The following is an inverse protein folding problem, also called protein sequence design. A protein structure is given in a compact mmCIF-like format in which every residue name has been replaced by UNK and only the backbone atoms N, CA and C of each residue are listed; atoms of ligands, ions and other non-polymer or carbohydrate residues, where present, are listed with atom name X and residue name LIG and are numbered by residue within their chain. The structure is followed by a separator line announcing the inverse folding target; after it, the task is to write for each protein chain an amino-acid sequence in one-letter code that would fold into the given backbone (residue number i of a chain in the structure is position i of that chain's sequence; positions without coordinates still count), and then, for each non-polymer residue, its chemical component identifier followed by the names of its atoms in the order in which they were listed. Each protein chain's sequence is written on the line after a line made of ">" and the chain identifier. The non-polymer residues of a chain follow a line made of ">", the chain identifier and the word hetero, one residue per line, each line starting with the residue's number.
data_IF_826403948841
#
_entry.id   IF_826403948841
#
_cell.length_a   1.000
_cell.length_b   1.000
_cell.length_c   1.000
_cell.angle_alpha   90.00
_cell.angle_beta   90.00
_cell.angle_gamma   90.00
#
_symmetry.space_group_name_H-M   'P 1'
#
loop_
_entity.id
_entity.type
_entity.pdbx_description
1 polymer ?
#
# COMPACT_ATOMS: atom_id res chain seq x y z
N UNK A 1 31.77 8.76 13.00
CA UNK A 1 30.60 9.42 12.01
C UNK A 1 29.70 9.04 11.64
N UNK A 2 29.02 7.48 12.23
CA UNK A 2 27.83 6.70 11.39
C UNK A 2 26.32 7.79 11.68
N UNK A 3 26.59 7.99 13.20
CA UNK A 3 25.41 8.37 13.75
C UNK A 3 24.37 9.40 13.16
N UNK A 4 24.85 10.54 12.51
CA UNK A 4 24.16 11.65 11.55
C UNK A 4 23.87 11.11 10.56
N UNK A 5 23.64 10.03 10.32
CA UNK A 5 23.40 9.79 8.34
C UNK A 5 22.21 8.71 8.72
N UNK A 6 21.97 7.89 9.66
CA UNK A 6 21.18 7.19 9.97
C UNK A 6 19.62 8.14 10.70
N UNK A 7 19.80 9.13 11.28
CA UNK A 7 19.21 10.45 11.59
C UNK A 7 18.42 10.97 10.43
N UNK A 8 19.36 11.53 9.51
CA UNK A 8 18.64 12.28 8.04
C UNK A 8 17.86 11.03 7.34
N UNK A 9 18.27 10.21 7.13
CA UNK A 9 17.55 8.76 6.80
C UNK A 9 16.39 8.41 7.36
N UNK A 10 16.26 8.60 8.96
CA UNK A 10 15.04 8.02 9.48
C UNK A 10 14.00 8.74 9.17
N UNK A 11 14.56 10.87 9.39
CA UNK A 11 13.79 12.02 8.68
C UNK A 11 13.45 11.70 8.07
N UNK A 12 13.70 11.22 6.54
CA UNK A 12 13.58 11.19 5.04
C UNK A 12 12.38 10.24 4.65
N UNK A 13 12.54 9.24 5.41
CA UNK A 13 11.93 8.07 5.63
C UNK A 13 10.14 8.64 5.86
N UNK A 14 10.41 9.06 7.43
CA UNK A 14 9.47 9.91 7.81
C UNK A 14 8.27 10.73 7.06
N UNK A 15 9.47 11.65 6.12
CA UNK A 15 8.66 12.21 5.22
C UNK A 15 7.94 11.56 4.14
N UNK A 16 8.63 11.01 3.47
CA UNK A 16 7.94 9.72 2.24
C UNK A 16 6.96 9.08 3.07
N UNK A 17 6.79 8.47 4.16
CA UNK A 17 5.98 7.93 4.56
C UNK A 17 4.33 8.56 4.88
N UNK A 18 4.60 10.03 5.02
CA UNK A 18 3.39 11.04 5.81
C UNK A 18 2.82 11.39 4.59
N UNK A 19 3.80 11.34 2.82
CA UNK A 19 3.58 11.74 2.23
C UNK A 19 2.88 10.54 1.17
N UNK A 20 2.98 9.17 1.53
CA UNK A 20 2.43 8.69 0.90
C UNK A 20 0.87 8.35 1.64
N UNK A 21 0.83 8.65 2.82
CA UNK A 21 0.15 8.59 3.34
C UNK A 21 -1.00 9.59 2.82
N UNK A 22 -0.99 10.95 3.07
CA UNK A 22 -1.78 11.57 2.85
C UNK A 22 -2.12 10.96 1.27
N UNK A 23 -1.15 10.54 0.01
CA UNK A 23 -1.79 10.76 -1.03
C UNK A 23 -3.39 9.44 -1.32
N UNK A 24 -2.83 8.21 -0.51
CA UNK A 24 -3.43 7.19 -0.18
C UNK A 24 -5.19 7.61 0.22
N UNK A 25 -4.77 9.34 1.07
CA UNK A 25 -6.32 9.71 1.72
C UNK A 25 -7.01 10.61 0.91
N UNK A 26 -6.29 10.93 -0.17
CA UNK A 26 -7.41 11.88 -1.07
C UNK A 26 -7.64 10.53 -2.43
N UNK A 27 -6.92 9.24 -2.31
CA UNK A 27 -7.91 8.51 -3.47
C UNK A 27 -8.85 7.99 -2.63
N UNK A 28 -9.91 8.31 -3.30
CA UNK A 28 -11.20 7.58 -3.51
C UNK A 28 -11.15 5.60 -3.33
N UNK A 29 -10.90 5.15 -4.89
CA UNK A 29 -10.44 4.33 -5.15
C UNK A 29 -8.93 3.71 -5.72
N UNK A 30 -8.39 3.17 -5.18
CA UNK A 30 -7.36 2.08 -5.59
C UNK A 30 -7.79 1.22 -6.90
N UNK A 31 -6.35 0.97 -7.80
CA UNK A 31 -6.45 -0.23 -8.39
C UNK A 31 -6.00 -1.57 -7.34
N UNK A 32 -6.24 -2.70 -7.31
CA UNK A 32 -6.11 -3.90 -6.16
C UNK A 32 -6.08 -4.44 -7.56
N UNK A 33 -4.41 -5.28 -7.11
CA UNK A 33 -4.14 -6.56 -8.54
C UNK A 33 -3.99 -7.61 -7.82
N UNK A 34 -4.72 -8.67 -7.80
CA UNK A 34 -4.39 -10.30 -7.79
C UNK A 34 -4.21 -11.22 -8.77
N UNK A 35 -3.30 -12.48 -8.63
CA UNK A 35 -3.04 -13.06 -9.36
C UNK A 35 -1.79 -12.80 -10.67
N UNK A 36 -2.31 -13.16 -11.85
CA UNK A 36 -1.54 -12.89 -13.13
C UNK A 36 -2.70 -11.38 -13.68
N UNK A 37 -2.24 -10.79 -13.14
CA UNK A 37 -2.45 -9.22 -13.55
C UNK A 37 -4.12 -9.09 -13.40
N UNK A 38 -4.84 -9.72 -12.35
CA UNK A 38 -6.00 -8.95 -12.56
C UNK A 38 -6.28 -7.80 -11.95
N UNK A 39 -6.28 -6.51 -12.51
CA UNK A 39 -6.86 -5.31 -11.97
C UNK A 39 -7.92 -5.25 -11.48
N UNK A 40 -8.38 -4.39 -10.43
CA UNK A 40 -9.82 -3.77 -10.63
C UNK A 40 -9.59 -2.58 -9.30
N UNK A 41 -10.86 -1.40 -9.61
CA UNK A 41 -11.06 -0.90 -8.74
C UNK A 41 -11.84 -1.26 -7.72
N UNK A 42 -10.73 -0.43 -6.37
CA UNK A 42 -11.47 -1.01 -5.17
C UNK A 42 -11.73 0.04 -4.12
N UNK A 43 -12.84 0.55 -3.46
CA UNK A 43 -12.66 1.02 -2.37
C UNK A 43 -11.47 0.83 -0.99
N UNK A 44 -10.97 1.48 -0.21
CA UNK A 44 -10.07 1.13 0.98
C UNK A 44 -10.20 2.06 1.74
N UNK A 45 -9.78 1.26 3.25
CA UNK A 45 -9.74 2.10 3.99
C UNK A 45 -8.59 1.59 4.71
N UNK A 46 -7.64 3.44 5.25
CA UNK A 46 -6.58 2.41 5.83
C UNK A 46 -6.63 3.30 7.60
N UNK A 47 -6.46 2.10 8.13
CA UNK A 47 -7.60 2.39 9.78
C UNK A 47 -6.46 2.84 10.81
N UNK A 48 -4.96 2.73 10.14
CA UNK A 48 -3.91 3.75 10.37
C UNK A 48 -2.91 3.85 10.03
N UNK A 49 -2.48 5.26 9.96
CA UNK A 49 -0.95 5.55 8.69
C UNK A 49 -0.29 5.05 9.52
N UNK A 50 0.23 4.72 10.48
CA UNK A 50 1.28 3.96 10.85
C UNK A 50 1.82 2.41 11.09
N UNK A 51 0.40 2.10 10.97
CA UNK A 51 0.00 0.22 11.08
C UNK A 51 0.46 0.02 9.51
N UNK A 52 -0.04 0.92 8.81
CA UNK A 52 0.32 0.02 6.94
C UNK A 52 -0.29 -0.85 6.90
N UNK A 53 -1.81 -1.04 7.47
CA UNK A 53 -2.64 -2.00 6.80
C UNK A 53 -4.36 -1.40 6.10
N UNK A 54 -4.11 -1.78 5.07
CA UNK A 54 -5.48 -1.61 3.95
C UNK A 54 -6.53 -2.40 4.02
N UNK A 55 -7.47 -2.11 4.16
CA UNK A 55 -8.53 -3.30 4.03
C UNK A 55 -9.56 -3.03 2.52
N UNK A 56 -9.97 -3.67 2.19
CA UNK A 56 -11.15 -3.72 1.54
C UNK A 56 -12.39 -4.40 1.73
N UNK A 57 -13.56 -4.43 1.69
CA UNK A 57 -14.78 -5.61 2.01
C UNK A 57 -14.94 -6.26 0.87
N UNK A 58 -15.14 -7.08 0.46
CA UNK A 58 -15.35 -7.80 -0.50
C UNK A 58 -16.48 -9.39 -0.39
N UNK A 59 -16.75 -9.70 -1.11
CA UNK A 59 -17.41 -11.25 -1.08
C UNK A 59 -16.72 -12.65 -0.88
N UNK A 60 -16.56 -13.18 -0.20
CA UNK A 60 -15.91 -14.07 0.65
C UNK A 60 -15.67 -15.53 -0.94
N UNK A 61 -16.89 -15.32 -1.90
CA UNK A 61 -16.53 -16.26 -2.97
C UNK A 61 -16.21 -15.84 -4.07
N UNK A 62 -15.80 -14.53 -3.94
CA UNK A 62 -15.29 -13.62 -5.19
C UNK A 62 -13.95 -14.33 -5.48
N UNK A 63 -14.11 -14.44 -7.10
CA UNK A 63 -12.16 -14.39 -7.42
C UNK A 63 -11.23 -13.73 -7.22
N UNK A 64 -11.43 -12.60 -6.65
CA UNK A 64 -9.89 -11.79 -5.78
C UNK A 64 -9.84 -12.34 -4.26
N UNK A 65 -11.14 -13.47 -3.65
CA UNK A 65 -10.83 -13.94 -2.30
C UNK A 65 -10.29 -15.26 -2.79
N UNK A 66 -10.74 -16.00 -4.14
CA UNK A 66 -9.70 -17.36 -4.55
C UNK A 66 -8.42 -16.80 -4.34
N UNK A 67 -8.32 -15.78 -5.69
CA UNK A 67 -6.53 -15.59 -5.44
C UNK A 67 -6.06 -15.11 -4.22
N UNK A 68 -6.67 -14.55 -3.39
CA UNK A 68 -5.99 -14.14 -2.19
C UNK A 68 -5.16 -15.89 -1.44
N UNK A 69 -6.65 -16.26 -1.29
CA UNK A 69 -6.56 -17.69 -1.11
C UNK A 69 -5.36 -18.38 -1.22
N UNK A 70 -5.08 -18.16 -2.57
CA UNK A 70 -4.02 -19.27 -3.24
C UNK A 70 -2.69 -18.69 -2.84
N UNK A 71 -2.54 -16.66 -3.78
CA UNK A 71 -1.04 -16.60 -3.56
C UNK A 71 -1.03 -15.75 -2.26
N UNK A 72 -1.67 -15.04 -2.09
CA UNK A 72 -1.31 -14.06 -0.37
C UNK A 72 -0.81 -13.30 -0.09
N UNK A 73 -0.68 -12.53 -1.61
CA UNK A 73 0.09 -11.31 -1.90
C UNK A 73 -0.32 -10.42 -3.01
N UNK A 74 -0.23 -9.17 -2.90
CA UNK A 74 -1.44 -8.37 -3.84
C UNK A 74 -0.40 -6.96 -4.28
N UNK A 75 -0.55 -6.42 -5.13
CA UNK A 75 -0.43 -5.45 -5.54
C UNK A 75 -1.68 -3.77 -4.94
N UNK A 76 -1.27 -3.04 -5.14
CA UNK A 76 -1.99 -1.54 -4.89
C UNK A 76 -1.24 -0.76 -5.68
N UNK A 77 -2.17 -0.01 -6.10
CA UNK A 77 -2.03 1.23 -6.77
C UNK A 77 -2.98 2.51 -6.58
N UNK A 78 -1.93 3.68 -5.98
CA UNK A 78 -3.25 4.63 -5.97
C UNK A 78 -2.59 5.92 -6.71
N UNK A 79 -3.36 6.56 -7.58
CA UNK A 79 -3.06 7.69 -8.01
C UNK A 79 -4.19 9.13 -8.22
N UNK A 80 -3.04 9.62 -7.84
CA UNK A 80 -3.45 11.30 -7.79
C UNK A 80 -2.99 12.14 -8.71
N UNK A 81 -3.62 12.56 -9.99
CA UNK A 81 -2.81 13.39 -11.12
C UNK A 81 -3.48 14.82 -10.81
N UNK A 82 -4.00 15.18 -9.64
CA UNK A 82 -3.98 16.72 -8.74
C UNK A 82 -2.25 17.17 -8.41
N UNK A 83 -1.96 16.13 -8.31
CA UNK A 83 -1.01 16.51 -6.89
C UNK A 83 0.36 15.54 -7.32
N UNK A 84 0.27 15.19 -8.70
CA UNK A 84 0.77 14.16 -9.35
C UNK A 84 1.91 13.15 -8.61
N UNK A 85 1.43 12.88 -8.26
CA UNK A 85 1.30 11.58 -6.55
C UNK A 85 0.93 10.10 -6.90
N UNK A 86 1.90 9.73 -7.26
CA UNK A 86 1.68 7.89 -7.57
C UNK A 86 2.30 7.12 -6.43
N UNK A 87 1.75 5.95 -5.85
CA UNK A 87 2.19 5.25 -4.68
C UNK A 87 1.21 3.95 -5.10
N UNK A 88 2.35 3.10 -5.42
CA UNK A 88 2.76 1.70 -5.93
C UNK A 88 3.50 0.74 -4.20
N UNK A 89 1.72 -0.01 -3.96
CA UNK A 89 2.42 -0.80 -2.81
C UNK A 89 1.77 -2.53 -2.63
N UNK A 90 2.78 -2.95 -2.14
CA UNK A 90 2.81 -4.99 -2.39
C UNK A 90 3.02 -4.97 -0.59
N UNK A 91 2.27 -6.33 -0.53
CA UNK A 91 2.25 -6.65 0.78
C UNK A 91 1.69 -7.96 0.71
N UNK A 92 1.58 -8.63 2.00
CA UNK A 92 0.97 -9.75 2.28
C UNK A 92 -0.78 -9.73 2.81
N UNK A 93 -1.62 -10.43 1.95
CA UNK A 93 -2.95 -10.37 1.56
C UNK A 93 -3.47 -11.33 3.03
N UNK A 94 -4.61 -11.53 3.76
CA UNK A 94 -5.20 -12.38 3.99
C UNK A 94 -6.64 -11.70 4.37
N UNK A 95 -7.52 -13.34 4.19
CA UNK A 95 -9.14 -12.90 4.54
C UNK A 95 -9.62 -12.66 5.94
N UNK A 96 -10.31 -12.26 6.46
CA UNK A 96 -10.56 -11.96 7.93
C UNK A 96 -11.66 -12.59 8.01
N UNK A 97 -11.79 -13.49 9.44
CA UNK A 97 -12.69 -14.62 9.80
C UNK A 97 -13.99 -13.67 10.33
N UNK A 98 -15.18 -14.37 10.21
CA UNK A 98 -16.50 -13.81 10.73
C UNK A 98 -16.38 -12.73 11.80
N UNK A 99 -15.82 -13.01 13.10
CA UNK A 99 -16.12 -12.59 14.09
C UNK A 99 -15.36 -10.59 13.66
N UNK A 100 -14.00 -11.06 12.72
CA UNK A 100 -13.53 -9.51 12.33
C UNK A 100 -14.65 -8.68 11.47
N UNK A 101 -15.02 -9.78 10.75
CA UNK A 101 -16.34 -8.89 9.57
C UNK A 101 -17.54 -8.04 10.62
N UNK A 102 -17.91 -8.58 11.92
CA UNK A 102 -18.74 -8.13 12.69
C UNK A 102 -18.05 -6.84 13.37
N UNK A 103 -16.91 -7.49 13.64
CA UNK A 103 -16.15 -6.15 14.28
C UNK A 103 -15.87 -4.54 13.70
N UNK A 104 -15.22 -4.89 12.51
CA UNK A 104 -15.31 -4.06 10.93
C UNK A 104 -16.49 -3.53 10.43
N UNK A 105 -17.67 -4.09 10.43
CA UNK A 105 -18.88 -3.83 9.64
C UNK A 105 -19.32 -1.94 10.01
N UNK A 106 -19.61 -1.51 8.93
CA UNK A 106 -19.57 -0.23 8.91
C UNK A 106 -21.01 -0.16 7.84
N UNK A 107 -22.08 1.02 8.37
CA UNK A 107 -23.63 0.63 7.67
C UNK A 107 -23.21 1.62 6.43
N UNK A 108 -21.66 1.80 6.21
CA UNK A 108 -22.00 2.39 4.50
C UNK A 108 -21.45 1.27 3.45
N UNK A 109 -20.93 0.21 3.87
CA UNK A 109 -21.13 -1.59 3.32
C UNK A 109 -22.17 -1.97 2.89
N UNK A 110 -23.66 -1.90 3.86
CA UNK A 110 -24.80 -2.14 3.48
C UNK A 110 -25.06 -1.78 1.69
N UNK A 111 -24.86 -1.16 1.19
CA UNK A 111 -25.05 -0.83 -0.25
C UNK A 111 -24.11 -1.40 -0.62
N UNK A 112 -23.44 -2.35 -0.79
CA UNK A 112 -23.03 -3.30 -1.37
C UNK A 112 -23.27 -4.81 -0.75
N UNK A 113 -24.39 -4.77 -0.13
CA UNK A 113 -24.33 -6.16 0.60
C UNK A 113 -25.98 -6.24 1.41
N UNK A 114 -26.80 -5.94 0.36
CA UNK A 114 -28.22 -5.16 0.68
C UNK A 114 -28.70 -6.69 1.38
N UNK A 115 -28.63 -7.75 1.06
CA UNK A 115 -29.45 -9.00 2.05
C UNK A 115 -28.47 -9.34 3.51
N UNK A 116 -29.10 -10.24 4.25
CA UNK A 116 -28.38 -11.22 5.41
C UNK A 116 -27.66 -12.01 4.47
N UNK A 117 -28.00 -12.69 3.18
CA UNK A 117 -27.66 -13.78 2.51
C UNK A 117 -26.05 -12.91 1.95
N UNK A 118 -25.86 -11.67 1.67
CA UNK A 118 -25.04 -11.13 1.26
C UNK A 118 -23.57 -10.61 2.58
N UNK A 119 -24.55 -10.31 3.60
CA UNK A 119 -23.53 -10.02 4.68
C UNK A 119 -23.33 -11.03 5.00
N UNK A 120 -23.69 -12.28 5.22
CA UNK A 120 -23.27 -13.52 6.01
C UNK A 120 -21.92 -13.95 4.25
N UNK A 121 -22.02 -13.89 3.36
CA UNK A 121 -21.07 -14.23 2.25
C UNK A 121 -19.66 -12.95 2.37
N UNK A 122 -20.43 -11.71 3.06
CA UNK A 122 -19.19 -10.69 3.00
C UNK A 122 -17.61 -11.16 4.07
N UNK A 123 -16.49 -10.65 3.98
CA UNK A 123 -15.69 -10.36 4.18
C UNK A 123 -14.89 -9.59 4.19
N UNK A 124 -13.10 -8.89 4.89
CA UNK A 124 -12.68 -8.31 4.38
C UNK A 124 -11.30 -8.68 3.75
N UNK A 125 -10.59 -8.46 2.87
CA UNK A 125 -9.12 -8.41 2.51
C UNK A 125 -8.62 -7.46 3.17
N UNK A 126 -7.43 -7.98 4.05
CA UNK A 126 -6.78 -7.48 5.05
C UNK A 126 -5.03 -7.16 4.40
N UNK A 127 -4.33 -6.08 3.96
CA UNK A 127 -2.91 -5.79 3.42
C UNK A 127 -2.13 -5.98 4.20
N UNK A 128 -0.95 -6.51 4.65
CA UNK A 128 -0.04 -6.08 5.11
C UNK A 128 1.36 -5.62 4.46
N UNK A 129 1.39 -3.94 4.03
CA UNK A 129 2.09 -3.42 3.41
C UNK A 129 3.72 -3.33 3.69
N UNK A 130 4.55 -4.39 3.14
CA UNK A 130 5.78 -4.98 2.90
C UNK A 130 6.31 -3.45 2.37
N UNK A 131 6.20 -3.22 1.36
CA UNK A 131 6.78 -2.40 -0.11
C UNK A 131 6.08 -1.29 -0.66
N UNK A 132 7.09 -0.48 -0.83
CA UNK A 132 6.46 0.67 -1.89
C UNK A 132 7.24 1.17 -2.58
N UNK A 133 6.68 2.04 -3.73
CA UNK A 133 7.54 2.52 -4.80
C UNK A 133 6.63 4.33 -4.67
N UNK A 134 7.27 4.65 -4.76
CA UNK A 134 6.98 6.59 -4.60
C UNK A 134 7.45 7.52 -6.11
N UNK A 135 6.63 7.39 -6.20
CA UNK A 135 6.83 9.01 -7.43
C UNK A 135 5.40 10.00 -6.34
N UNK A 136 6.52 10.93 -6.12
CA UNK A 136 5.59 12.30 -5.57
C UNK A 136 5.85 13.61 -5.65
N UNK A 137 5.75 14.11 -6.24
CA UNK A 137 5.81 16.09 -6.76
C UNK A 137 6.54 16.66 -5.82
N UNK A 138 7.67 17.23 -5.77
CA UNK A 138 7.96 17.98 -4.41
C UNK A 138 8.50 16.84 -3.09
N UNK A 139 8.34 15.40 -3.36
CA UNK A 139 8.96 14.86 -2.03
C UNK A 139 9.97 13.92 -2.89
N UNK A 140 9.47 12.94 -3.81
CA UNK A 140 10.73 12.30 -4.56
C UNK A 140 11.64 13.23 -5.13
N UNK A 141 12.91 12.51 -5.03
CA UNK A 141 14.17 13.04 -6.41
C UNK A 141 13.29 13.51 -7.74
N UNK A 142 14.00 15.10 -7.79
CA UNK A 142 13.54 15.20 -9.23
C UNK A 142 15.42 14.86 -10.32
N UNK A 143 14.74 14.72 -11.58
CA UNK A 143 13.60 14.89 -12.31
C UNK A 143 12.83 13.95 -12.13
N UNK A 144 11.30 14.31 -11.74
CA UNK A 144 9.99 13.91 -11.26
C UNK A 144 9.63 12.48 -12.64
N UNK A 145 9.62 11.10 -11.94
CA UNK A 145 9.25 10.10 -12.79
C UNK A 145 10.50 9.15 -13.10
N UNK A 146 11.88 10.33 -13.17
CA UNK A 146 12.91 9.59 -13.43
C UNK A 146 13.60 8.06 -12.82
N UNK A 147 13.31 8.25 -11.50
CA UNK A 147 13.96 7.93 -10.31
C UNK A 147 12.56 7.29 -9.42
N UNK A 148 12.74 5.85 -9.37
CA UNK A 148 11.68 5.06 -8.32
C UNK A 148 12.43 5.15 -7.00
N UNK A 149 11.83 5.87 -6.00
CA UNK A 149 11.94 5.92 -4.38
C UNK A 149 11.59 4.30 -3.85
N UNK A 150 12.30 4.05 -3.11
CA UNK A 150 11.55 2.64 -2.61
C UNK A 150 11.69 2.48 -0.79
N UNK A 151 10.85 2.00 -0.49
CA UNK A 151 10.83 1.84 0.73
C UNK A 151 10.47 0.13 0.67
N UNK A 152 10.89 -0.66 1.69
CA UNK A 152 10.66 -1.50 1.81
C UNK A 152 10.85 -1.81 3.77
N UNK A 153 9.77 -3.02 4.64
CA UNK A 153 9.50 -3.07 5.97
C UNK A 153 10.06 -4.17 6.61
N UNK A 154 10.52 -4.20 7.15
CA UNK A 154 11.52 -5.28 8.01
C UNK A 154 10.79 -6.25 8.55
N UNK A 155 11.37 -6.99 9.23
CA UNK A 155 10.59 -7.93 10.06
C UNK A 155 10.31 -7.21 11.37
N UNK A 156 10.77 -6.36 12.26
CA UNK A 156 10.43 -5.37 13.24
C UNK A 156 9.69 -4.63 12.97
N UNK A 157 9.09 -4.23 11.46
CA UNK A 157 7.57 -3.18 11.25
C UNK A 157 8.41 -2.21 10.81
N UNK A 158 9.33 -1.92 10.65
CA UNK A 158 10.84 -0.32 10.64
C UNK A 158 10.14 -0.51 9.31
N UNK A 159 10.39 0.81 8.64
CA UNK A 159 10.59 1.18 7.05
C UNK A 159 11.77 1.57 6.97
N UNK A 160 12.45 1.31 5.65
CA UNK A 160 13.67 1.80 5.40
C UNK A 160 13.93 2.14 3.73
N UNK A 161 14.64 2.84 3.16
CA UNK A 161 15.07 2.58 2.27
C UNK A 161 15.38 1.08 1.80
N UNK A 162 14.52 0.68 0.21
CA UNK A 162 15.08 -0.98 0.10
C UNK A 162 16.38 -0.32 -0.90
N UNK A 163 17.23 -1.59 -1.36
CA UNK A 163 18.81 -1.69 -1.04
C UNK A 163 19.24 -1.72 -2.69
N UNK A 164 18.35 -1.29 -3.49
CA UNK A 164 17.89 -1.08 -5.01
C UNK A 164 18.15 0.32 -5.21
N UNK A 165 17.80 1.29 -3.99
CA UNK A 165 17.75 3.00 -4.70
C UNK A 165 19.70 3.23 -3.83
N UNK A 166 20.21 2.00 -3.23
CA UNK A 166 21.64 2.50 -2.71
C UNK A 166 22.58 2.34 -3.70
N UNK A 167 22.42 1.26 -4.82
CA UNK A 167 23.09 0.88 -5.99
C UNK A 167 23.23 2.09 -6.82
N UNK A 168 22.09 2.77 -6.94
CA UNK A 168 22.17 3.57 -8.11
C UNK A 168 22.71 4.58 -7.86
N UNK A 169 23.37 5.23 -6.19
CA UNK A 169 23.94 6.21 -6.01
C UNK A 169 25.42 6.31 -6.27
N UNK A 170 26.19 5.54 -6.38
CA UNK A 170 27.77 4.90 -6.73
C UNK A 170 28.13 5.20 -7.65
N UNK A 171 26.80 4.88 -8.84
CA UNK A 171 27.37 4.72 -10.24
C UNK A 171 28.02 6.44 -10.92
N UNK A 172 27.44 7.55 -10.71
CA UNK A 172 28.11 8.76 -10.79
C UNK A 172 28.81 9.46 -10.11
N UNK A 173 29.67 8.57 -9.15
CA UNK A 173 31.00 8.84 -8.86
C UNK A 173 32.27 9.31 -8.77
N UNK A 174 32.49 7.92 -10.04
CA UNK A 174 33.45 7.59 -10.81
C UNK A 174 33.52 8.39 -11.84
N UNK A 175 32.92 8.94 -12.85
CA UNK A 175 33.76 9.47 -14.29
C UNK A 175 33.52 10.79 -14.19
N UNK A 176 34.29 11.71 -13.56
CA UNK A 176 34.95 12.68 -13.45
C UNK A 176 36.39 12.72 -13.60
#
# INVERSE_FOLDING_TARGET
>A
MSRGKNARDDDDVSRLLAAAAKTISHVRYCWLLTGAIHARPMGHVMSDPDDWHIRFVTGSRSRKAADIRNAGRIGLIFQHDPSEAYVALTGAATLVGASEVERLWKPAYDMYFPTETDRVNATFIQVAVERMELWIRGVTPEPFGLQTTELARNAEGTWRFSDRNLKGSKSNADSG
#
